data_IF_743513984431
#
_entry.id   IF_743513984431
#
_cell.length_a   1.000
_cell.length_b   1.000
_cell.length_c   1.000
_cell.angle_alpha   90.00
_cell.angle_beta   90.00
_cell.angle_gamma   90.00
#
_symmetry.space_group_name_H-M   'P 1'
#
loop_
_entity.id
_entity.type
_entity.pdbx_description
1 polymer ?
#
# COMPACT_ATOMS: atom_id res chain seq x y z
N UNK A 1 -8.72 -36.18 22.21
CA UNK A 1 -9.54 -35.69 21.62
C UNK A 1 -9.15 -34.10 21.34
N UNK A 2 -8.85 -33.39 20.03
CA UNK A 2 -8.89 -32.23 20.11
C UNK A 2 -9.35 -31.08 19.49
N UNK A 3 -9.44 -30.30 20.77
CA UNK A 3 -10.33 -29.06 20.90
C UNK A 3 -10.72 -28.19 19.62
N UNK A 4 -11.54 -28.59 18.68
CA UNK A 4 -11.75 -27.30 17.32
C UNK A 4 -11.56 -26.10 17.78
N UNK A 5 -11.37 -24.97 17.19
CA UNK A 5 -11.10 -24.04 17.51
C UNK A 5 -12.74 -23.71 16.51
N UNK A 6 -13.34 -23.04 17.47
CA UNK A 6 -14.40 -22.13 16.95
C UNK A 6 -13.86 -20.92 16.40
N UNK A 7 -14.58 -20.54 15.40
CA UNK A 7 -14.29 -18.75 14.95
C UNK A 7 -13.43 -18.81 13.63
N UNK A 8 -13.07 -19.97 13.11
CA UNK A 8 -12.33 -19.99 12.27
C UNK A 8 -13.18 -20.93 10.82
N UNK A 9 -14.11 -22.01 11.25
CA UNK A 9 -14.60 -22.44 9.93
C UNK A 9 -16.51 -21.55 9.66
N UNK A 10 -16.44 -21.80 8.08
CA UNK A 10 -17.22 -21.15 7.87
C UNK A 10 -18.18 -21.50 8.25
N UNK A 11 -18.90 -22.81 9.23
CA UNK A 11 -20.01 -23.37 9.94
C UNK A 11 -20.34 -21.95 11.35
N UNK A 12 -18.45 -21.66 11.91
CA UNK A 12 -18.85 -21.29 12.90
C UNK A 12 -19.11 -19.59 12.64
N UNK A 13 -18.66 -19.51 11.43
CA UNK A 13 -19.46 -17.76 11.17
C UNK A 13 -20.64 -17.56 10.51
N UNK A 14 -21.35 -18.35 10.19
CA UNK A 14 -22.67 -18.89 10.11
C UNK A 14 -23.55 -18.54 11.57
N UNK A 15 -22.90 -18.99 12.41
CA UNK A 15 -23.77 -19.23 13.50
C UNK A 15 -23.85 -17.98 14.51
N UNK A 16 -22.41 -16.88 13.99
CA UNK A 16 -21.81 -16.13 14.72
C UNK A 16 -21.67 -14.76 13.89
N UNK A 17 -22.63 -14.11 13.84
CA UNK A 17 -22.58 -13.10 12.90
C UNK A 17 -22.17 -11.59 13.33
N UNK A 18 -22.21 -11.44 14.45
CA UNK A 18 -21.50 -10.59 15.30
C UNK A 18 -19.53 -10.60 14.90
N UNK A 19 -19.23 -11.78 14.96
CA UNK A 19 -17.66 -11.51 14.29
C UNK A 19 -17.26 -11.03 13.18
N UNK A 20 -18.41 -11.01 12.23
CA UNK A 20 -18.43 -10.14 10.69
C UNK A 20 -17.57 -8.78 11.11
N UNK A 21 -18.10 -7.95 11.67
CA UNK A 21 -17.41 -6.19 11.59
C UNK A 21 -16.06 -6.56 12.17
N UNK A 22 -16.08 -7.45 12.87
CA UNK A 22 -14.59 -7.47 13.47
C UNK A 22 -13.45 -7.72 12.24
N UNK A 23 -13.62 -9.13 11.75
CA UNK A 23 -13.01 -9.35 10.35
C UNK A 23 -13.40 -8.45 9.20
N UNK A 24 -14.24 -7.05 9.02
CA UNK A 24 -13.96 -6.34 8.54
C UNK A 24 -12.87 -5.65 8.42
N UNK A 25 -13.13 -5.05 9.64
CA UNK A 25 -11.85 -4.27 10.20
C UNK A 25 -10.35 -4.63 10.14
N UNK A 26 -10.46 -6.26 10.35
CA UNK A 26 -8.92 -6.47 10.42
C UNK A 26 -8.92 -6.54 9.14
N UNK A 27 -9.44 -7.07 7.92
CA UNK A 27 -9.79 -7.30 6.66
C UNK A 27 -9.30 -6.21 5.68
N UNK A 28 -9.75 -5.01 6.01
CA UNK A 28 -9.74 -3.39 5.64
C UNK A 28 -8.43 -3.32 5.98
N UNK A 29 -7.81 -3.36 7.49
CA UNK A 29 -6.20 -2.87 7.86
C UNK A 29 -5.41 -3.81 7.06
N UNK A 30 -5.32 -4.94 6.71
CA UNK A 30 -4.43 -5.79 6.45
C UNK A 30 -4.22 -5.38 4.44
N UNK A 31 -5.47 -5.36 3.67
CA UNK A 31 -5.47 -4.89 2.91
C UNK A 31 -5.20 -3.36 2.31
N UNK A 32 -5.34 -2.55 3.49
CA UNK A 32 -4.38 -1.15 3.41
C UNK A 32 -3.27 -1.00 3.52
N UNK A 33 -2.40 -1.70 4.08
CA UNK A 33 -0.94 -1.72 4.68
C UNK A 33 -0.68 -2.63 3.67
N UNK A 34 -1.35 -3.82 2.78
CA UNK A 34 -0.06 -4.34 1.36
C UNK A 34 -1.13 -3.65 0.01
N UNK A 35 -2.12 -2.82 0.43
CA UNK A 35 -1.54 -1.95 -0.82
C UNK A 35 -0.69 -0.75 -0.58
N UNK A 36 -0.56 -0.36 0.38
CA UNK A 36 0.50 0.98 0.51
C UNK A 36 1.65 0.48 0.27
N UNK A 37 2.67 -0.56 0.53
CA UNK A 37 3.12 -1.27 0.23
C UNK A 37 3.86 -1.87 -1.08
N UNK A 38 2.67 -2.49 -1.85
CA UNK A 38 2.91 -2.63 -3.41
C UNK A 38 2.99 -1.62 -4.28
N UNK A 39 2.22 -0.18 -3.57
CA UNK A 39 2.71 1.22 -4.14
C UNK A 39 3.68 1.53 -3.89
N UNK A 40 4.31 1.56 -3.09
CA UNK A 40 5.53 1.90 -2.49
C UNK A 40 6.85 1.26 -3.39
N UNK A 41 6.44 0.17 -3.10
CA UNK A 41 7.22 -0.82 -4.45
C UNK A 41 7.15 -0.80 -5.67
N UNK A 42 6.23 -0.16 -6.12
CA UNK A 42 6.09 0.16 -7.75
C UNK A 42 6.10 1.76 -8.17
N UNK A 43 6.36 2.34 -7.29
CA UNK A 43 6.32 3.62 -7.43
C UNK A 43 7.31 4.96 -6.82
N UNK A 44 7.86 3.82 -5.97
CA UNK A 44 9.08 5.09 -5.02
C UNK A 44 10.33 4.78 -5.66
N UNK A 45 11.23 5.81 -6.37
CA UNK A 45 12.38 6.76 -6.94
C UNK A 45 13.32 5.49 -6.08
N UNK A 46 12.87 5.33 -4.79
CA UNK A 46 14.44 4.83 -4.03
C UNK A 46 14.28 3.00 -4.41
N UNK A 47 13.02 2.66 -4.97
CA UNK A 47 12.91 1.20 -5.38
C UNK A 47 13.12 0.86 -6.65
N UNK A 48 13.69 0.55 -7.62
CA UNK A 48 13.88 0.06 -9.16
C UNK A 48 14.28 -1.58 -8.82
N UNK A 49 13.13 -1.99 -9.77
CA UNK A 49 13.34 -3.26 -9.78
C UNK A 49 13.98 -3.46 -11.44
N UNK A 50 13.71 -2.28 -12.37
CA UNK A 50 14.52 -2.39 -13.78
C UNK A 50 16.49 -1.90 -13.30
N UNK A 51 16.72 -2.38 -12.87
CA UNK A 51 18.51 -1.22 -12.33
C UNK A 51 19.56 -1.50 -13.56
N UNK A 52 18.89 -2.29 -15.08
CA UNK A 52 19.57 -2.56 -16.54
C UNK A 52 19.55 -1.77 -16.99
N UNK A 53 17.28 -1.46 -17.04
CA UNK A 53 17.82 -0.33 -18.27
C UNK A 53 17.14 1.20 -17.99
N UNK A 54 17.38 1.41 -16.67
CA UNK A 54 17.12 2.71 -15.96
C UNK A 54 17.72 3.30 -14.63
N UNK A 55 19.45 3.24 -15.00
CA UNK A 55 20.18 3.07 -14.07
C UNK A 55 19.99 4.69 -12.60
N UNK A 56 19.22 5.38 -13.53
CA UNK A 56 19.31 6.85 -12.74
C UNK A 56 17.46 6.99 -12.21
N UNK A 57 16.88 6.24 -11.58
CA UNK A 57 15.41 6.27 -11.43
C UNK A 57 14.76 7.24 -10.87
N UNK A 58 16.18 8.28 -10.09
CA UNK A 58 15.14 9.48 -9.36
C UNK A 58 14.99 10.44 -10.90
N UNK A 59 15.75 10.44 -12.33
CA UNK A 59 15.35 11.27 -13.38
C UNK A 59 13.94 11.16 -13.54
N UNK A 60 13.01 9.77 -13.44
CA UNK A 60 11.64 9.89 -13.74
C UNK A 60 10.84 10.78 -12.90
N UNK A 61 11.41 11.32 -11.84
CA UNK A 61 10.32 12.36 -10.93
C UNK A 61 10.90 13.29 -11.02
N UNK A 62 11.91 13.71 -11.46
CA UNK A 62 12.82 15.26 -11.26
C UNK A 62 11.49 16.33 -11.48
N UNK A 63 10.40 16.19 -12.34
CA UNK A 63 9.44 17.12 -12.49
C UNK A 63 7.99 16.38 -12.05
N UNK A 64 8.10 15.50 -11.26
CA UNK A 64 6.51 14.88 -11.03
C UNK A 64 7.05 15.15 -9.59
N UNK A 65 5.59 15.47 -8.78
CA UNK A 65 5.42 15.37 -6.91
C UNK A 65 5.24 14.31 -6.85
N UNK A 66 5.89 13.82 -5.60
CA UNK A 66 5.91 12.71 -5.43
C UNK A 66 5.20 11.95 -4.46
N UNK A 67 4.50 13.23 -3.31
CA UNK A 67 3.00 13.09 -2.58
C UNK A 67 2.05 12.18 -3.48
N UNK A 68 1.28 11.76 -2.97
CA UNK A 68 -0.09 10.56 -3.37
C UNK A 68 -0.83 11.66 -2.92
N UNK A 69 -1.43 12.53 -2.16
CA UNK A 69 -2.12 12.89 -1.56
C UNK A 69 -1.93 14.42 -1.11
N UNK A 70 -2.44 15.31 -2.10
CA UNK A 70 -2.48 16.97 -1.49
C UNK A 70 -3.45 17.08 -0.67
N UNK A 71 -2.97 17.92 1.12
CA UNK A 71 -4.02 18.20 1.66
C UNK A 71 -4.50 19.55 1.40
N UNK A 72 -3.80 20.37 0.68
CA UNK A 72 -4.06 21.28 0.44
C UNK A 72 -4.31 21.47 -1.37
N UNK A 73 -4.97 22.68 -1.89
CA UNK A 73 -5.09 23.16 -3.10
C UNK A 73 -3.74 23.80 -3.61
N UNK A 74 -2.63 23.60 -3.72
CA UNK A 74 -1.94 24.28 -4.38
C UNK A 74 -1.09 23.92 -5.76
N UNK A 75 -0.68 24.36 -6.69
CA UNK A 75 -0.02 24.08 -7.80
C UNK A 75 1.26 22.59 -7.72
N UNK A 76 1.22 22.06 -8.56
CA UNK A 76 2.52 20.88 -9.15
C UNK A 76 3.35 21.67 -8.54
N UNK A 77 4.24 21.29 -7.52
CA UNK A 77 5.37 21.78 -7.38
C UNK A 77 6.20 20.84 -8.04
N UNK A 78 7.15 21.47 -9.26
CA UNK A 78 8.44 21.01 -9.46
C UNK A 78 9.30 21.21 -8.62
N UNK A 79 10.26 20.09 -8.09
CA UNK A 79 11.48 20.08 -7.20
C UNK A 79 12.27 19.31 -8.15
N UNK A 80 12.96 20.23 -9.27
CA UNK A 80 14.34 19.54 -10.22
C UNK A 80 15.39 19.18 -9.21
N UNK A 81 15.81 18.36 -8.98
CA UNK A 81 17.05 17.60 -8.74
C UNK A 81 18.08 18.77 -9.29
N UNK A 82 19.21 18.21 -8.67
CA UNK A 82 20.14 19.59 -8.89
C UNK A 82 20.93 18.89 -10.11
N UNK A 83 21.29 19.19 -11.03
CA UNK A 83 22.43 18.83 -12.10
C UNK A 83 23.69 18.44 -12.28
N UNK A 84 24.33 17.34 -12.44
CA UNK A 84 25.76 17.34 -12.15
C UNK A 84 26.38 16.76 -13.77
#
# INVERSE_FOLDING_TARGET
MSPKMQGLSWQSFKKNSMLAPLFIVIGLGGLGATSYILRLALRSPDVTWNTRENPEPWNEYKNKEYKFIKVHDRPNLSSPAPEY
#
